data_IF_157771184365
#
_entry.id   IF_157771184365
#
_cell.length_a   1.000
_cell.length_b   1.000
_cell.length_c   1.000
_cell.angle_alpha   90.00
_cell.angle_beta   90.00
_cell.angle_gamma   90.00
#
_symmetry.space_group_name_H-M   'P 1'
#
loop_
_entity.id
_entity.type
_entity.pdbx_description
1 polymer ?
#
# COMPACT_ATOMS: atom_id res chain seq x y z
N UNK A 1 -20.77 -8.65 12.09
CA UNK A 1 -20.11 -9.23 11.44
C UNK A 1 -20.07 -10.46 12.21
N UNK A 2 -20.05 -11.80 12.07
CA UNK A 2 -19.88 -13.24 13.44
C UNK A 2 -18.47 -13.29 13.19
N UNK A 3 -18.35 -13.51 14.41
CA UNK A 3 -16.89 -13.93 15.22
C UNK A 3 -16.18 -14.75 14.41
N UNK A 4 -16.12 -15.24 12.98
CA UNK A 4 -15.42 -16.02 12.24
C UNK A 4 -15.55 -15.11 10.89
N UNK A 5 -16.17 -14.46 10.82
CA UNK A 5 -16.55 -14.15 9.07
C UNK A 5 -15.64 -12.96 8.77
N UNK A 6 -14.99 -11.94 9.99
CA UNK A 6 -14.12 -10.76 9.48
C UNK A 6 -12.22 -11.77 9.77
N UNK A 7 -12.41 -12.77 10.63
CA UNK A 7 -11.37 -13.19 10.71
C UNK A 7 -11.03 -14.15 8.64
N UNK A 8 -12.05 -14.47 8.30
CA UNK A 8 -11.73 -14.97 7.15
C UNK A 8 -11.99 -14.28 6.17
N UNK A 9 -12.54 -13.29 6.30
CA UNK A 9 -12.47 -11.83 5.07
C UNK A 9 -10.97 -11.58 4.63
N UNK A 10 -10.90 -11.45 6.43
CA UNK A 10 -9.44 -10.65 6.04
C UNK A 10 -8.31 -11.51 5.58
N UNK A 11 -8.53 -13.09 5.92
CA UNK A 11 -7.54 -14.35 4.71
C UNK A 11 -7.70 -14.47 3.01
N UNK A 12 -8.71 -13.87 2.64
CA UNK A 12 -9.33 -13.90 1.72
C UNK A 12 -8.35 -12.92 0.91
N UNK A 13 -8.75 -11.17 1.45
CA UNK A 13 -8.07 -10.08 0.94
C UNK A 13 -6.93 -10.32 0.78
N UNK A 14 -6.26 -10.55 1.94
CA UNK A 14 -5.00 -10.46 2.50
C UNK A 14 -4.30 -11.33 0.81
N UNK A 15 -4.84 -12.89 0.98
CA UNK A 15 -4.14 -14.00 0.52
C UNK A 15 -4.51 -13.34 -1.44
N UNK A 16 -5.49 -13.22 -2.05
CA UNK A 16 -5.50 -11.66 -3.16
C UNK A 16 -4.68 -10.76 -3.49
N UNK A 17 -4.82 -9.86 -2.35
CA UNK A 17 -3.37 -9.57 -2.64
C UNK A 17 -1.85 -9.33 -2.91
N UNK A 18 -1.71 -10.23 -1.68
CA UNK A 18 -0.04 -11.04 -2.00
C UNK A 18 -0.19 -11.81 -3.17
N UNK A 19 -1.26 -12.42 -3.46
CA UNK A 19 -1.00 -13.30 -4.64
C UNK A 19 -0.92 -12.12 -5.94
N UNK A 20 -1.53 -11.21 -6.20
CA UNK A 20 -1.62 -9.67 -6.79
C UNK A 20 -0.01 -9.15 -6.99
N UNK A 21 0.45 -9.51 -5.45
CA UNK A 21 1.40 -8.66 -5.10
C UNK A 21 2.62 -8.96 -6.26
N UNK A 22 2.74 -11.01 -6.12
CA UNK A 22 3.38 -11.45 -6.46
C UNK A 22 3.58 -11.19 -8.21
N UNK A 23 2.78 -11.33 -8.82
CA UNK A 23 2.62 -11.42 -10.01
C UNK A 23 2.60 -10.33 -10.61
N UNK A 24 2.43 -9.18 -10.11
CA UNK A 24 2.41 -7.49 -11.17
C UNK A 24 3.55 -6.48 -10.12
N UNK A 25 3.99 -6.83 -8.74
CA UNK A 25 4.27 -6.18 -8.13
C UNK A 25 4.04 -5.23 -7.00
N UNK A 26 2.87 -5.27 -7.28
CA UNK A 26 1.73 -4.33 -6.46
C UNK A 26 0.64 -4.84 -6.51
N UNK A 27 0.22 -5.05 -4.70
CA UNK A 27 -1.36 -5.56 -4.74
C UNK A 27 -1.73 -5.77 -2.74
N UNK A 28 -1.13 -6.17 -2.15
CA UNK A 28 -1.55 -6.15 -0.76
C UNK A 28 -1.78 -4.47 -0.33
N UNK A 29 -1.24 -3.61 -0.30
CA UNK A 29 -1.49 -2.01 -0.22
C UNK A 29 -2.64 -1.91 -0.91
N UNK A 30 -2.66 -2.04 -2.48
CA UNK A 30 -3.71 -1.72 -3.13
C UNK A 30 -5.26 -2.34 -2.72
N UNK A 31 -4.84 -3.56 -2.50
CA UNK A 31 -6.47 -4.12 -2.19
C UNK A 31 -6.63 -3.74 -0.77
N UNK A 32 -5.77 -4.64 0.27
CA UNK A 32 -5.86 -4.52 1.49
C UNK A 32 -6.63 -2.99 2.14
N UNK A 33 -5.64 -2.07 1.56
CA UNK A 33 -5.64 -0.46 2.27
C UNK A 33 -7.32 -0.41 2.03
N UNK A 34 -8.17 0.35 0.74
CA UNK A 34 -9.75 0.23 1.05
C UNK A 34 -10.62 -0.76 1.70
N UNK A 35 -10.21 -1.83 1.36
CA UNK A 35 -10.91 -2.95 1.41
C UNK A 35 -10.87 -2.94 3.50
N UNK A 36 -9.77 -2.93 3.74
CA UNK A 36 -9.59 -3.26 5.49
C UNK A 36 -9.68 -1.81 6.10
N UNK A 37 -9.89 -0.94 5.22
CA UNK A 37 -10.26 0.83 6.05
C UNK A 37 -12.20 0.62 5.83
N UNK A 38 -12.46 0.41 4.84
CA UNK A 38 -13.96 0.20 4.98
C UNK A 38 -15.17 -0.79 5.74
N UNK A 39 -13.77 -1.99 6.63
CA UNK A 39 -14.02 -2.99 7.47
C UNK A 39 -13.52 -2.87 8.61
N UNK A 40 -12.54 -2.27 9.00
CA UNK A 40 -12.16 -1.91 10.34
C UNK A 40 -12.37 -0.21 10.58
N UNK A 41 -12.22 0.42 9.74
CA UNK A 41 -12.06 1.73 10.10
C UNK A 41 -10.64 2.11 9.17
N UNK A 42 -10.48 3.78 8.65
CA UNK A 42 -9.79 4.26 8.20
C UNK A 42 -8.17 4.31 9.06
N UNK A 43 -8.24 4.23 9.80
CA UNK A 43 -7.06 4.35 10.84
C UNK A 43 -6.61 2.38 11.23
N UNK A 44 -6.63 1.55 11.69
CA UNK A 44 -7.22 0.25 11.67
C UNK A 44 -6.65 -0.66 10.41
N UNK A 45 -7.29 -0.67 10.08
CA UNK A 45 -7.50 -1.15 8.32
C UNK A 45 -6.35 -0.45 7.73
N UNK A 46 -5.88 0.82 7.56
CA UNK A 46 -4.54 1.10 7.29
C UNK A 46 -3.32 0.34 7.65
N UNK A 47 -3.53 0.48 9.63
CA UNK A 47 -2.48 -0.51 10.17
C UNK A 47 -2.36 -1.75 9.80
N UNK A 48 -3.61 -2.56 10.08
CA UNK A 48 -3.23 -4.05 9.60
C UNK A 48 -2.71 -4.37 8.32
N UNK A 49 -2.80 -3.54 7.50
CA UNK A 49 -2.60 -3.47 5.80
C UNK A 49 -0.98 -3.11 6.17
N UNK A 50 -0.26 -2.20 6.70
CA UNK A 50 0.57 -2.12 6.70
C UNK A 50 1.67 -2.85 7.65
N UNK A 51 1.49 -3.46 8.67
CA UNK A 51 1.70 -4.58 9.35
C UNK A 51 2.01 -6.03 8.59
N UNK A 52 0.81 -6.14 7.68
CA UNK A 52 0.58 -7.48 6.71
C UNK A 52 2.07 -7.66 5.67
N UNK A 53 1.71 -6.07 4.72
CA UNK A 53 2.60 -5.67 3.97
C UNK A 53 4.09 -5.32 3.94
N UNK A 54 4.28 -4.93 5.41
CA UNK A 54 5.47 -5.32 5.40
C UNK A 54 6.38 -6.62 5.80
N UNK A 55 5.37 -7.15 6.38
CA UNK A 55 5.90 -9.00 6.50
C UNK A 55 6.06 -9.64 4.73
N UNK A 56 4.99 -8.94 3.96
CA UNK A 56 4.95 -9.91 2.95
C UNK A 56 6.30 -9.29 2.08
N UNK A 57 5.89 -7.75 2.54
CA UNK A 57 7.51 -7.23 1.25
C UNK A 57 9.18 -7.53 2.03
N UNK A 58 8.91 -8.26 3.18
CA UNK A 58 9.91 -8.47 3.34
C UNK A 58 10.48 -10.07 3.01
N UNK A 59 9.75 -10.62 3.03
CA UNK A 59 9.71 -11.89 2.40
C UNK A 59 10.17 -12.21 0.74
N UNK A 60 9.37 -10.72 0.23
CA UNK A 60 9.52 -11.07 -1.04
C UNK A 60 10.64 -9.97 -1.77
N UNK A 61 11.28 -9.17 -0.84
CA UNK A 61 12.65 -8.34 -0.69
C UNK A 61 13.56 -9.49 -0.54
N UNK A 62 13.60 -10.71 0.11
CA UNK A 62 14.64 -11.95 0.67
C UNK A 62 14.54 -12.63 -0.91
N UNK A 63 13.67 -12.41 -1.64
CA UNK A 63 13.07 -13.59 -2.73
C UNK A 63 13.81 -13.07 -3.83
N UNK A 64 13.63 -11.67 -3.79
CA UNK A 64 14.20 -10.97 -5.51
C UNK A 64 15.50 -10.41 -4.82
N UNK A 65 16.18 -10.50 -3.82
CA UNK A 65 17.71 -9.33 -3.31
C UNK A 65 17.97 -9.06 -4.57
N UNK A 66 18.83 -10.04 -5.06
CA UNK A 66 19.79 -10.20 -6.17
C UNK A 66 19.23 -8.64 -7.38
N UNK A 67 18.08 -8.74 -7.65
CA UNK A 67 18.05 -7.81 -8.47
C UNK A 67 17.82 -6.09 -7.82
N UNK A 68 17.58 -6.10 -6.52
CA UNK A 68 17.17 -4.94 -5.84
C UNK A 68 18.46 -4.28 -5.94
N UNK A 69 17.97 -2.79 -6.85
CA UNK A 69 19.11 -2.02 -6.64
C UNK A 69 19.12 -1.06 -5.46
N UNK A 70 19.55 -1.20 -4.30
CA UNK A 70 20.38 -0.53 -3.31
C UNK A 70 20.50 0.77 -3.44
N UNK A 71 21.02 1.34 -4.29
CA UNK A 71 21.64 2.89 -4.74
C UNK A 71 20.51 3.94 -4.84
N UNK A 72 19.15 2.72 -5.98
CA UNK A 72 17.82 3.63 -5.94
C UNK A 72 17.12 3.50 -4.42
N UNK A 73 17.08 2.47 -4.01
CA UNK A 73 16.24 2.14 -2.77
C UNK A 73 16.82 2.98 -1.38
N UNK A 74 18.24 3.72 -1.69
CA UNK A 74 18.93 4.58 -0.65
C UNK A 74 18.38 5.88 -0.94
N UNK A 75 18.04 6.21 -1.99
CA UNK A 75 17.54 7.38 -2.59
C UNK A 75 16.03 7.57 -1.56
N UNK A 76 15.32 6.92 -1.81
CA UNK A 76 13.80 6.93 -1.67
C UNK A 76 13.07 6.35 -0.31
N UNK A 77 13.69 5.25 0.07
CA UNK A 77 13.52 4.41 1.11
C UNK A 77 13.46 5.16 2.28
N UNK A 78 14.74 6.12 3.17
CA UNK A 78 14.88 6.56 3.88
C UNK A 78 13.84 7.78 4.13
N UNK A 79 13.88 8.41 3.15
CA UNK A 79 12.97 9.29 3.25
C UNK A 79 11.60 9.31 2.91
N UNK A 80 11.34 8.06 2.91
CA UNK A 80 9.67 8.02 3.48
C UNK A 80 9.16 8.30 5.09
N UNK A 81 10.29 8.20 6.12
CA UNK A 81 9.80 8.70 7.15
C UNK A 81 9.53 10.10 7.01
N UNK A 82 10.30 11.21 6.86
CA UNK A 82 9.73 12.83 6.04
C UNK A 82 8.39 12.93 6.20
N UNK A 83 8.18 11.93 4.92
CA UNK A 83 6.50 11.90 5.04
C UNK A 83 5.37 11.22 5.62
N UNK A 84 5.78 10.47 5.74
CA UNK A 84 5.38 9.09 7.38
C UNK A 84 4.84 10.75 8.66
N UNK A 85 5.62 11.33 9.01
CA UNK A 85 5.72 11.79 9.96
C UNK A 85 4.18 12.70 9.98
N UNK A 86 4.49 14.03 9.02
CA UNK A 86 3.24 14.85 8.97
C UNK A 86 1.90 14.09 8.35
N UNK A 87 2.02 12.97 7.57
CA UNK A 87 0.55 11.80 7.48
C UNK A 87 -0.17 11.86 8.69
N UNK A 88 1.22 10.73 10.35
CA UNK A 88 0.54 10.72 11.12
C UNK A 88 -0.40 11.75 12.18
N UNK A 89 0.84 13.13 12.24
CA UNK A 89 0.08 14.11 12.61
C UNK A 89 -0.85 14.40 11.96
N UNK A 90 -2.03 14.28 11.09
CA UNK A 90 -2.49 15.04 9.92
C UNK A 90 -3.81 13.78 10.06
N UNK A 91 -3.34 12.90 10.85
CA UNK A 91 -4.20 11.74 10.99
C UNK A 91 -4.94 12.17 12.50
N UNK A 92 -3.99 12.16 13.30
CA UNK A 92 -4.28 12.55 14.47
C UNK A 92 -5.33 13.56 14.97
N UNK A 93 -5.19 14.31 14.23
CA UNK A 93 -5.93 15.30 14.29
C UNK A 93 -7.00 15.77 13.51
N UNK A 94 -7.37 14.82 12.43
CA UNK A 94 -9.11 14.68 11.89
C UNK A 94 -10.08 13.77 12.19
N UNK A 95 -10.81 14.01 12.25
CA UNK A 95 -11.77 13.26 12.42
C UNK A 95 -12.29 11.65 11.32
N UNK A 96 -12.70 10.73 11.75
CA UNK A 96 -12.82 9.49 11.28
C UNK A 96 -14.02 9.73 9.63
N UNK A 97 -14.64 10.73 9.13
CA UNK A 97 -15.62 11.09 7.89
C UNK A 97 -14.53 12.04 6.96
N UNK A 98 -14.21 12.60 7.43
CA UNK A 98 -12.73 13.59 6.78
C UNK A 98 -11.51 12.97 6.36
N UNK A 99 -11.27 11.57 7.62
CA UNK A 99 -10.29 10.50 6.88
C UNK A 99 -10.63 9.81 5.67
N UNK A 100 -11.64 9.43 5.94
CA UNK A 100 -12.55 9.02 4.60
C UNK A 100 -12.20 9.60 4.06
N UNK A 101 -12.45 10.69 3.31
CA UNK A 101 -12.66 11.61 2.22
C UNK A 101 -10.71 11.61 1.89
N UNK A 102 -10.35 12.19 2.51
CA UNK A 102 -8.28 12.09 2.27
C UNK A 102 -8.21 11.14 1.66
N UNK A 103 -8.53 9.65 2.79
CA UNK A 103 -7.74 8.00 1.86
C UNK A 103 -8.56 8.09 0.75
N UNK A 104 -9.81 7.87 0.51
CA UNK A 104 -10.16 7.92 -0.78
C UNK A 104 -10.19 8.81 -1.88
N UNK A 105 -9.58 10.26 -1.99
CA UNK A 105 -9.34 11.09 -2.60
C UNK A 105 -8.37 10.58 -2.76
N UNK A 106 -7.39 10.71 -2.20
CA UNK A 106 -5.52 10.42 -2.37
C UNK A 106 -5.37 9.66 -3.43
N UNK A 107 -6.40 8.10 -2.62
CA UNK A 107 -6.04 7.04 -3.71
C UNK A 107 -6.36 6.94 -4.78
N UNK A 108 -7.62 7.46 -5.33
CA UNK A 108 -7.99 7.85 -6.39
C UNK A 108 -7.10 8.91 -7.03
N UNK A 109 -6.52 9.94 -6.72
CA UNK A 109 -5.76 10.61 -7.71
C UNK A 109 -4.86 9.90 -7.79
N UNK A 110 -3.87 9.24 -7.24
CA UNK A 110 -2.27 8.21 -6.94
C UNK A 110 -2.85 7.03 -7.99
N UNK A 111 -4.04 6.45 -8.02
CA UNK A 111 -4.43 6.09 -9.15
C UNK A 111 -4.70 6.42 -10.54
N UNK A 112 -5.37 7.52 -10.86
CA UNK A 112 -5.34 8.27 -11.72
C UNK A 112 -3.98 8.73 -12.05
N UNK A 113 -3.20 9.33 -11.73
CA UNK A 113 -1.74 9.25 -12.14
C UNK A 113 -0.82 8.30 -12.64
N UNK A 114 -1.08 7.19 -11.80
CA UNK A 114 -0.62 5.66 -12.26
C UNK A 114 -1.22 5.11 -13.37
N UNK A 115 -2.17 4.99 -13.54
CA UNK A 115 -3.23 4.46 -14.81
C UNK A 115 -3.01 5.99 -16.55
N UNK A 116 -2.76 7.08 -16.16
CA UNK A 116 -2.73 8.05 -17.63
C UNK A 116 -1.83 8.61 -17.45
N UNK A 117 -0.82 9.20 -16.36
CA UNK A 117 0.32 9.56 -16.47
C UNK A 117 1.63 9.26 -16.86
N UNK A 118 1.53 8.05 -17.62
CA UNK A 118 2.97 7.39 -18.31
C UNK A 118 2.94 8.24 -19.59
N UNK A 119 2.06 8.64 -20.16
CA UNK A 119 2.10 9.40 -21.36
C UNK A 119 2.84 11.18 -20.78
N UNK A 120 2.64 11.68 -19.72
CA UNK A 120 2.26 12.85 -19.59
C UNK A 120 3.96 13.46 -18.40
N UNK A 121 4.71 12.43 -17.82
CA UNK A 121 5.51 12.51 -17.07
C UNK A 121 6.94 12.91 -17.68
N UNK A 122 7.95 13.81 -17.95
CA UNK A 122 8.86 13.79 -18.46
C UNK A 122 9.84 12.76 -17.76
N UNK A 123 11.21 12.85 -18.32
CA UNK A 123 12.05 11.97 -17.96
C UNK A 123 12.80 12.65 -16.51
N UNK A 124 12.81 11.92 -15.30
CA UNK A 124 13.07 12.74 -13.99
C UNK A 124 14.35 12.01 -13.95
N UNK A 125 15.82 13.15 -13.98
CA UNK A 125 16.94 12.47 -13.29
C UNK A 125 17.55 13.14 -12.15
N UNK A 126 18.23 12.63 -11.14
CA UNK A 126 19.26 12.96 -10.09
C UNK A 126 18.13 12.56 -8.81
N UNK A 127 18.79 13.06 -7.74
CA UNK A 127 18.31 12.29 -6.33
C UNK A 127 16.80 13.21 -6.20
N UNK A 128 16.83 14.83 -6.30
CA UNK A 128 15.69 15.53 -5.64
C UNK A 128 14.56 14.79 -5.84
N UNK A 129 13.89 14.27 -7.48
CA UNK A 129 12.94 13.59 -7.77
C UNK A 129 12.89 11.98 -7.18
N UNK A 130 13.77 11.96 -6.70
CA UNK A 130 14.13 10.20 -6.09
C UNK A 130 13.23 10.32 -4.34
N UNK A 131 13.73 11.67 -3.41
CA UNK A 131 14.08 12.04 -2.49
C UNK A 131 12.53 12.66 -2.46
N UNK A 132 11.46 13.47 -3.42
CA UNK A 132 10.32 13.61 -3.31
C UNK A 132 9.33 12.71 -3.44
N UNK A 133 9.48 11.18 -4.41
CA UNK A 133 9.37 10.42 -4.38
C UNK A 133 9.01 9.83 -2.91
N UNK A 134 9.94 9.40 -2.63
CA UNK A 134 10.53 8.79 -0.86
C UNK A 134 9.42 9.61 0.11
N UNK A 135 9.35 10.76 0.02
CA UNK A 135 8.58 12.07 0.85
C UNK A 135 6.81 11.98 0.95
N UNK A 136 6.22 11.47 -0.55
CA UNK A 136 5.09 11.57 -1.06
C UNK A 136 4.85 9.99 -0.96
N UNK A 137 6.04 8.92 -1.47
CA UNK A 137 5.67 7.43 -0.72
C UNK A 137 5.40 7.18 0.21
N UNK A 138 5.76 7.82 1.34
CA UNK A 138 5.86 7.58 2.81
C UNK A 138 4.51 8.23 3.18
N UNK A 139 4.11 9.33 2.58
CA UNK A 139 2.91 10.26 3.29
C UNK A 139 1.80 9.90 2.65
N UNK A 140 1.41 9.17 1.31
CA UNK A 140 0.77 8.64 0.73
C UNK A 140 0.46 7.44 1.85
N UNK A 141 1.48 6.29 2.01
CA UNK A 141 1.45 4.92 2.05
C UNK A 141 1.05 5.32 3.86
N UNK A 142 1.35 6.16 4.87
CA UNK A 142 0.81 6.41 6.17
C UNK A 142 -0.66 6.67 5.85
N UNK A 143 -1.28 7.53 5.11
CA UNK A 143 -2.44 8.14 4.85
C UNK A 143 -3.28 7.17 4.83
N UNK A 144 -2.96 6.22 3.81
CA UNK A 144 -4.09 5.66 3.00
C UNK A 144 -3.31 3.71 2.75
N UNK A 145 -2.25 3.65 3.26
CA UNK A 145 -1.39 2.32 3.11
C UNK A 145 -0.76 2.01 1.98
N UNK A 146 -0.71 2.53 0.70
CA UNK A 146 -0.34 2.50 -0.52
C UNK A 146 0.62 4.01 -0.67
N UNK A 147 2.09 3.28 -0.65
CA UNK A 147 3.67 3.97 -1.97
C UNK A 147 3.46 3.63 -2.67
N UNK A 148 3.25 2.53 -3.39
CA UNK A 148 3.16 2.18 -4.90
C UNK A 148 2.93 2.99 -6.02
N UNK A 149 1.66 3.69 -5.91
CA UNK A 149 1.53 4.28 -6.92
C UNK A 149 2.41 6.04 -7.10
N UNK A 150 3.05 6.33 -6.33
CA UNK A 150 4.03 7.57 -6.25
C UNK A 150 5.34 6.97 -6.79
N UNK A 151 5.72 6.26 -6.17
CA UNK A 151 7.20 5.29 -6.72
C UNK A 151 7.08 4.35 -8.16
N UNK A 152 6.29 4.22 -8.56
CA UNK A 152 5.78 3.82 -9.86
C UNK A 152 6.04 4.93 -10.82
N UNK A 153 5.33 6.21 -10.46
CA UNK A 153 5.34 7.34 -11.47
C UNK A 153 7.07 7.90 -11.40
N UNK A 154 7.42 7.78 -9.96
CA UNK A 154 9.04 7.95 -10.53
C UNK A 154 10.06 7.13 -11.18
N UNK A 155 9.21 6.17 -10.71
CA UNK A 155 10.33 4.99 -11.32
C UNK A 155 9.73 4.80 -13.05
N UNK A 156 9.12 4.74 -13.78
CA UNK A 156 8.69 5.46 -15.32
C UNK A 156 9.60 6.32 -15.61
N UNK A 157 9.28 7.47 -14.79
CA UNK A 157 10.04 8.79 -15.27
C UNK A 157 11.41 8.85 -15.10
N UNK A 158 12.14 7.94 -14.44
CA UNK A 158 13.56 7.23 -14.14
C UNK A 158 13.92 6.65 -15.10
N UNK A 159 13.05 6.00 -15.97
CA UNK A 159 13.42 4.93 -16.56
C UNK A 159 13.89 3.57 -16.50
N UNK A 160 13.35 2.96 -14.96
CA UNK A 160 13.95 2.36 -14.64
C UNK A 160 13.47 0.54 -15.63
N UNK A 161 14.43 -0.15 -15.27
CA UNK A 161 14.44 -1.64 -16.01
C UNK A 161 12.86 -2.27 -14.89
N UNK A 162 12.08 -3.29 -15.83
CA UNK A 162 10.97 -3.79 -15.10
C UNK A 162 11.51 -4.32 -13.77
N UNK A 163 12.67 -5.29 -14.46
CA UNK A 163 12.78 -5.96 -13.05
C UNK A 163 13.61 -5.69 -12.11
N UNK A 164 14.40 -4.58 -12.11
CA UNK A 164 14.71 -3.84 -10.94
C UNK A 164 14.04 -3.24 -10.27
N UNK A 165 12.64 -2.33 -10.90
CA UNK A 165 11.86 -1.19 -10.53
C UNK A 165 10.59 -2.75 -9.32
N UNK A 166 10.48 -3.81 -10.06
CA UNK A 166 9.50 -4.78 -9.71
C UNK A 166 10.36 -5.54 -8.11
N UNK A 167 12.04 -5.52 -7.84
CA UNK A 167 12.24 -5.84 -7.08
C UNK A 167 12.63 -4.41 -5.87
N UNK A 168 13.17 -3.31 -6.57
CA UNK A 168 13.65 -2.26 -5.66
C UNK A 168 12.34 -1.55 -4.75
N UNK A 169 10.99 -1.68 -5.54
CA UNK A 169 9.91 -1.21 -4.90
C UNK A 169 9.44 -1.91 -3.82
N UNK A 170 10.24 -3.72 -3.17
CA UNK A 170 9.70 -4.28 -1.72
C UNK A 170 10.21 -3.86 -0.37
N UNK A 171 11.76 -3.17 -0.89
CA UNK A 171 12.43 -2.40 0.25
C UNK A 171 11.44 -1.40 0.64
N UNK A 172 11.48 -0.92 -0.15
CA UNK A 172 9.90 0.21 0.00
C UNK A 172 8.88 0.19 0.62
N UNK A 173 8.34 -0.76 0.46
CA UNK A 173 6.99 -0.88 0.50
C UNK A 173 7.05 -1.41 2.20
N UNK A 174 8.46 -2.41 2.21
CA UNK A 174 9.08 -2.80 3.66
C UNK A 174 9.18 -1.81 4.71
N UNK A 175 9.93 -0.77 4.06
CA UNK A 175 10.30 0.37 4.96
C UNK A 175 8.72 1.81 5.21
N UNK A 176 8.29 1.58 4.44
CA UNK A 176 7.27 2.88 4.15
C UNK A 176 6.05 2.11 5.23
N UNK A 177 5.74 0.84 4.95
CA UNK A 177 5.22 0.26 5.61
C UNK A 177 5.34 0.38 7.64
N UNK A 178 6.70 0.02 7.40
CA UNK A 178 7.39 0.33 9.18
C UNK A 178 7.05 1.64 9.66
N UNK A 179 7.66 2.74 9.25
CA UNK A 179 7.73 3.83 9.55
C UNK A 179 5.82 4.41 9.62
N UNK A 180 5.08 3.59 8.43
CA UNK A 180 3.62 3.92 8.72
C UNK A 180 3.32 3.44 10.37
N UNK A 181 3.62 2.45 10.55
CA UNK A 181 2.94 2.09 12.00
C UNK A 181 3.71 2.68 13.21
N UNK A 182 5.48 2.50 13.05
CA UNK A 182 5.60 3.32 13.54
C UNK A 182 5.25 4.85 13.96
N UNK A 183 5.28 5.40 13.44
CA UNK A 183 4.50 6.64 13.78
C UNK A 183 3.52 7.34 14.02
N UNK A 184 2.47 6.20 13.82
CA UNK A 184 1.11 6.20 14.37
C UNK A 184 1.28 6.03 15.32
N UNK A 185 1.96 5.17 16.24
CA UNK A 185 1.96 4.23 16.85
C UNK A 185 1.66 5.38 18.20
N UNK A 186 3.38 5.77 17.68
CA UNK A 186 4.29 7.03 18.92
C UNK A 186 3.87 8.23 18.99
N UNK A 187 2.75 8.95 17.59
CA UNK A 187 2.40 10.27 17.49
C UNK A 187 0.79 10.29 18.13
N UNK A 188 0.60 8.42 18.63
CA UNK A 188 -1.01 8.61 19.10
C UNK A 188 -2.48 8.60 18.09
N UNK A 189 -2.03 8.71 16.74
CA UNK A 189 -2.25 8.05 15.43
C UNK A 189 -3.14 7.12 15.37
N UNK A 190 -3.05 5.88 15.86
CA UNK A 190 -3.41 4.78 15.93
C UNK A 190 -3.26 3.79 16.54
N UNK A 191 -3.38 2.75 16.79
CA UNK A 191 -3.07 1.58 17.80
C UNK A 191 -3.54 0.51 17.11
N UNK A 192 -3.63 -1.03 18.34
CA UNK A 192 -4.34 -1.88 17.85
C UNK A 192 -5.42 -2.63 18.80
N UNK A 193 -5.59 -1.62 19.57
CA UNK A 193 -6.69 -1.45 20.56
C UNK A 193 -7.53 -1.63 19.60
N UNK A 194 -8.59 -3.06 20.39
CA UNK A 194 -10.29 -3.18 20.00
C UNK A 194 -10.11 -4.08 18.66
N UNK A 195 -8.77 -4.30 17.95
CA UNK A 195 -8.52 -5.32 16.74
C UNK A 195 -9.13 -7.18 17.65
N UNK A 196 -9.58 -7.50 16.87
CA UNK A 196 -9.39 -8.95 17.52
C UNK A 196 -8.40 -9.86 16.97
N UNK A 197 -7.26 -10.89 18.00
CA UNK A 197 -6.16 -11.17 17.67
C UNK A 197 -6.37 -12.18 16.80
N UNK A 198 -7.03 -13.03 15.80
CA UNK A 198 -7.57 -13.77 14.97
C UNK A 198 -7.02 -12.72 13.66
N UNK A 199 -6.99 -11.75 13.56
CA UNK A 199 -6.57 -10.65 12.66
C UNK A 199 -5.21 -11.06 12.25
N UNK A 200 -4.72 -11.51 12.87
CA UNK A 200 -2.91 -11.44 12.74
C UNK A 200 -2.62 -13.27 11.93
N UNK A 201 -3.29 -14.09 12.78
CA UNK A 201 -2.81 -15.59 12.04
C UNK A 201 -3.59 -16.00 10.96
N UNK A 202 -5.07 -15.16 10.80
CA UNK A 202 -5.59 -15.21 9.04
C UNK A 202 -4.66 -14.64 8.27
N UNK A 203 -4.62 -12.76 8.72
CA UNK A 203 -3.65 -12.55 7.85
C UNK A 203 -2.61 -13.47 7.34
N UNK A 204 -1.64 -13.89 8.06
CA UNK A 204 -0.30 -14.20 8.05
C UNK A 204 -1.21 -15.59 6.55
N UNK A 205 -1.89 -16.34 7.61
CA UNK A 205 -1.83 -17.56 6.42
C UNK A 205 -2.59 -17.22 5.05
N UNK A 206 -3.05 -16.27 5.38
CA UNK A 206 -3.75 -15.54 3.66
C UNK A 206 -2.42 -15.06 2.52
N UNK A 207 -1.66 -14.75 3.50
CA UNK A 207 -0.23 -14.18 3.08
C UNK A 207 0.86 -15.13 2.24
N UNK A 208 0.55 -16.43 3.27
CA UNK A 208 1.43 -17.53 2.79
C UNK A 208 0.79 -17.99 1.24
N UNK A 209 -0.55 -18.14 1.48
CA UNK A 209 -1.34 -19.04 0.41
C UNK A 209 -1.26 -18.24 -0.67
N UNK A 210 -1.51 -16.52 -0.65
CA UNK A 210 -1.51 -16.10 -1.84
C UNK A 210 0.09 -15.61 -2.46
N UNK A 211 1.04 -15.55 -1.67
CA UNK A 211 2.31 -15.93 -2.37
C UNK A 211 2.84 -16.80 -2.86
N UNK A 212 2.25 -18.02 -2.36
CA UNK A 212 2.47 -19.57 -2.46
C UNK A 212 1.75 -19.62 -4.15
N UNK A 213 0.39 -19.57 -4.23
CA UNK A 213 -0.40 -19.52 -5.32
C UNK A 213 0.04 -18.47 -6.84
N UNK A 214 0.57 -16.67 -5.92
CA UNK A 214 1.10 -15.75 -7.11
C UNK A 214 2.52 -16.08 -7.63
N UNK A 215 3.21 -17.29 -7.00
CA UNK A 215 4.44 -17.84 -7.17
C UNK A 215 4.04 -18.93 -8.19
N UNK A 216 3.11 -19.84 -8.54
CA UNK A 216 2.84 -20.59 -9.54
C UNK A 216 1.90 -20.33 -10.40
N UNK A 217 1.45 -19.44 -10.66
CA UNK A 217 0.41 -18.36 -11.52
C UNK A 217 1.65 -17.34 -12.15
N UNK A 218 2.43 -16.91 -11.82
CA UNK A 218 3.51 -15.74 -12.19
C UNK A 218 3.86 -16.58 -13.90
N UNK A 219 4.03 -17.29 -14.32
CA UNK A 219 4.37 -17.81 -15.13
C UNK A 219 3.34 -17.64 -16.45
N UNK A 220 1.80 -17.60 -15.80
CA UNK A 220 0.61 -18.04 -16.61
C UNK A 220 -0.24 -17.00 -16.47
N UNK A 221 0.14 -15.41 -15.86
CA UNK A 221 -1.26 -15.11 -15.83
C UNK A 221 -0.04 -13.25 -16.34
N UNK A 222 -0.87 -12.86 -16.98
CA UNK A 222 -0.04 -11.46 -17.82
C UNK A 222 -0.04 -10.65 -16.22
N UNK A 223 0.99 -9.72 -16.21
CA UNK A 223 1.46 -9.20 -15.37
C UNK A 223 0.44 -7.77 -15.12
N UNK A 224 0.15 -7.80 -16.59
CA UNK A 224 -0.43 -6.43 -17.20
C UNK A 224 -2.34 -6.65 -16.76
N UNK A 225 -2.95 -7.82 -16.71
CA UNK A 225 -3.97 -8.33 -16.18
C UNK A 225 -4.25 -8.22 -14.63
N UNK A 226 -2.93 -8.78 -14.39
CA UNK A 226 -2.91 -8.76 -12.33
C UNK A 226 -2.81 -7.53 -12.32
N UNK A 227 -1.88 -6.35 -12.60
CA UNK A 227 -1.94 -5.17 -12.24
C UNK A 227 -3.51 -4.00 -12.74
N UNK A 228 -3.65 -4.09 -13.79
CA UNK A 228 -5.51 -3.74 -14.13
C UNK A 228 -6.65 -4.48 -13.17
N UNK A 229 -6.48 -5.78 -12.23
CA UNK A 229 -7.27 -6.24 -11.59
C UNK A 229 -6.98 -5.29 -10.11
N UNK A 230 -5.44 -5.39 -9.97
CA UNK A 230 -5.23 -4.55 -8.43
C UNK A 230 -6.19 -3.22 -9.11
N UNK A 231 -5.78 -2.43 -9.51
CA UNK A 231 -6.13 -0.97 -10.19
C UNK A 231 -7.59 -0.90 -9.97
N UNK A 232 -8.02 -1.66 -10.72
CA UNK A 232 -9.67 -2.04 -10.30
C UNK A 232 -10.29 -1.69 -8.84
N UNK A 233 -9.86 -2.94 -8.34
CA UNK A 233 -10.56 -3.45 -6.78
C UNK A 233 -10.26 -1.93 -6.06
N UNK A 234 -8.82 -1.21 -6.29
CA UNK A 234 -8.42 -0.62 -5.35
C UNK A 234 -9.18 0.95 -5.47
N UNK A 235 -9.76 1.22 -7.22
CA UNK A 235 -10.51 2.34 -7.50
C UNK A 235 -11.92 2.39 -6.58
N UNK A 236 -12.63 1.09 -6.82
CA UNK A 236 -13.50 0.42 -6.27
C UNK A 236 -13.81 1.22 -4.89
N UNK A 237 -12.84 0.44 -4.35
CA UNK A 237 -12.48 0.24 -2.36
C UNK A 237 -12.22 1.83 -2.41
N UNK A 238 -12.17 2.62 -3.06
CA UNK A 238 -11.02 4.52 -2.78
C UNK A 238 -12.67 5.21 -2.55
N UNK A 239 -13.35 4.67 -4.03
CA UNK A 239 -14.23 5.55 -4.32
C UNK A 239 -15.31 5.41 -3.48
N UNK A 240 -15.75 4.15 -2.86
CA UNK A 240 -16.79 3.50 -1.57
C UNK A 240 -16.29 4.19 -0.23
N UNK A 241 -14.81 4.25 -0.32
CA UNK A 241 -14.32 4.79 1.43
C UNK A 241 -14.52 6.77 0.88
N UNK A 242 -14.27 7.56 0.35
CA UNK A 242 -14.47 8.53 -0.54
C UNK A 242 -15.83 8.86 -0.26
N UNK A 243 -16.85 7.88 -0.79
CA UNK A 243 -18.72 8.46 -0.99
C UNK A 243 -19.28 8.55 0.79
N UNK A 244 -18.91 7.41 1.32
CA UNK A 244 -18.92 7.30 2.68
C UNK A 244 -18.65 8.29 3.86
N UNK A 245 -17.38 8.71 3.39
CA UNK A 245 -16.82 9.74 4.02
C UNK A 245 -17.46 11.00 3.41
N UNK A 246 -17.94 11.52 2.76
CA UNK A 246 -18.85 12.47 2.45
C UNK A 246 -20.20 12.42 2.68
N UNK A 247 -20.39 11.46 2.53
CA UNK A 247 -22.16 11.08 3.30
C UNK A 247 -22.33 11.37 4.94
N UNK A 248 -20.79 10.86 5.60
CA UNK A 248 -20.92 11.40 6.70
C UNK A 248 -20.47 12.96 7.37
N UNK A 249 -19.81 12.99 6.71
CA UNK A 249 -19.65 15.12 6.61
C UNK A 249 -20.95 15.60 6.37
N UNK A 250 -21.94 15.23 5.81
CA UNK A 250 -23.35 15.69 5.32
C UNK A 250 -24.51 15.39 6.19
N UNK A 251 -24.28 14.13 7.22
CA UNK A 251 -25.20 13.78 8.29
C UNK A 251 -25.21 14.98 9.07
#
# INVERSE_FOLDING_TARGET
MGVVALPCAILLIVAVGSCLQRVSGMGLGLIGGPILTLMLGPVEGIMVTNVLACINAALTTYSMRADVDWHKWLRIGPFMVLGSIPAALLIARIDTASLLVLVGGALLCALGVVSFGRRFVPELHGTGPAISAGILGGFTNTLAGVAGPVITVYAQAARWPQSVYAATLQPCFFIGGLFSVVTKYFLGAGGFEGLHWLVWPFGIIGMFIGIKVGTSIAGRVSREKARKLSLTVASLGSLSALIRGLIALAA
#
